data_IF_249188910211
#
_entry.id   IF_249188910211
#
_cell.length_a   1.000
_cell.length_b   1.000
_cell.length_c   1.000
_cell.angle_alpha   90.00
_cell.angle_beta   90.00
_cell.angle_gamma   90.00
#
_symmetry.space_group_name_H-M   'P 1'
#
loop_
_entity.id
_entity.type
_entity.pdbx_description
1 polymer ?
#
# COMPACT_ATOMS: atom_id res chain seq x y z
N UNK A 1 -29.42 -10.25 -22.75
CA UNK A 1 -28.63 -11.76 -22.37
C UNK A 1 -27.49 -11.38 -22.63
N UNK A 2 -26.63 -10.50 -23.22
CA UNK A 2 -24.90 -10.26 -23.43
C UNK A 2 -24.44 -9.64 -22.18
N UNK A 3 -25.53 -8.36 -21.78
CA UNK A 3 -25.04 -7.51 -20.07
C UNK A 3 -24.85 -8.65 -18.91
N UNK A 4 -25.86 -9.32 -18.80
CA UNK A 4 -25.71 -10.19 -17.39
C UNK A 4 -24.96 -10.94 -17.54
N UNK A 5 -24.55 -11.89 -18.45
CA UNK A 5 -22.92 -12.72 -18.79
C UNK A 5 -21.80 -12.03 -18.35
N UNK A 6 -21.71 -10.45 -18.95
CA UNK A 6 -20.11 -10.14 -19.09
C UNK A 6 -19.72 -9.82 -17.05
N UNK A 7 -21.50 -9.47 -16.33
CA UNK A 7 -21.34 -8.92 -15.19
C UNK A 7 -21.41 -10.16 -14.01
N UNK A 8 -21.20 -11.16 -14.53
CA UNK A 8 -21.24 -12.81 -13.96
C UNK A 8 -20.37 -13.40 -14.07
N UNK A 9 -19.40 -13.02 -15.19
CA UNK A 9 -17.91 -13.57 -15.07
C UNK A 9 -17.05 -12.11 -14.66
N UNK A 10 -17.15 -11.06 -14.74
CA UNK A 10 -16.23 -10.21 -13.54
C UNK A 10 -16.20 -10.48 -12.64
N UNK A 11 -17.14 -10.58 -11.51
CA UNK A 11 -17.80 -11.14 -10.31
C UNK A 11 -16.85 -12.41 -9.96
N UNK A 12 -17.46 -13.33 -11.02
CA UNK A 12 -16.32 -14.44 -10.49
C UNK A 12 -15.40 -14.65 -10.84
N UNK A 13 -14.43 -13.68 -11.82
CA UNK A 13 -12.91 -13.52 -11.72
C UNK A 13 -12.36 -13.05 -10.63
N UNK A 14 -12.80 -11.96 -10.30
CA UNK A 14 -12.48 -10.64 -8.96
C UNK A 14 -12.36 -11.58 -7.20
N UNK A 15 -13.51 -12.61 -7.58
CA UNK A 15 -13.72 -13.66 -6.48
C UNK A 15 -12.61 -14.56 -6.65
N UNK A 16 -12.08 -14.78 -7.55
CA UNK A 16 -10.99 -16.17 -7.57
C UNK A 16 -9.93 -15.62 -7.29
N UNK A 17 -9.30 -14.18 -8.32
CA UNK A 17 -8.07 -13.32 -7.81
C UNK A 17 -8.19 -12.96 -6.32
N UNK A 18 -8.92 -12.42 -5.53
CA UNK A 18 -8.71 -12.37 -3.90
C UNK A 18 -8.67 -13.33 -3.30
N UNK A 19 -8.94 -14.90 -3.64
CA UNK A 19 -8.59 -15.85 -3.30
C UNK A 19 -7.62 -16.07 -3.48
N UNK A 20 -7.04 -16.06 -4.60
CA UNK A 20 -5.02 -16.60 -5.16
C UNK A 20 -4.34 -15.73 -4.28
N UNK A 21 -4.58 -14.21 -4.68
CA UNK A 21 -3.66 -13.04 -3.58
C UNK A 21 -3.36 -13.86 -2.10
N UNK A 22 -4.64 -14.02 -1.28
CA UNK A 22 -4.57 -14.44 0.04
C UNK A 22 -4.26 -15.79 -0.23
N UNK A 23 -4.39 -16.91 -0.65
CA UNK A 23 -3.27 -18.04 -0.73
C UNK A 23 -1.69 -17.74 -1.34
N UNK A 24 -1.49 -16.84 -2.21
CA UNK A 24 -0.10 -16.27 -2.24
C UNK A 24 0.68 -16.10 -1.29
N UNK A 25 0.09 -15.17 -0.61
CA UNK A 25 0.39 -13.98 0.78
C UNK A 25 0.54 -14.99 1.88
N UNK A 26 -0.50 -16.83 2.20
CA UNK A 26 0.04 -17.52 2.76
C UNK A 26 1.02 -18.30 2.76
N UNK A 27 1.47 -18.50 1.19
CA UNK A 27 2.30 -18.88 1.01
C UNK A 27 4.03 -18.40 1.38
N UNK A 28 3.68 -17.52 0.72
CA UNK A 28 4.97 -16.30 1.05
C UNK A 28 5.34 -16.42 2.78
N UNK A 29 4.35 -16.21 3.44
CA UNK A 29 4.72 -16.25 4.89
C UNK A 29 4.71 -17.19 5.59
N UNK A 30 4.70 -18.46 4.75
CA UNK A 30 5.16 -19.72 5.46
C UNK A 30 7.00 -19.98 5.08
N UNK A 31 6.97 -19.54 4.06
CA UNK A 31 8.51 -19.72 3.48
C UNK A 31 9.32 -18.51 3.98
N UNK A 32 9.03 -17.28 4.02
CA UNK A 32 9.97 -16.63 4.90
C UNK A 32 10.24 -16.94 6.47
N UNK A 33 9.22 -17.52 6.71
CA UNK A 33 10.02 -18.09 8.33
C UNK A 33 11.02 -19.21 8.71
N UNK A 34 11.94 -19.27 7.26
CA UNK A 34 12.96 -20.54 7.36
C UNK A 34 13.92 -20.08 6.68
N UNK A 35 15.44 -20.03 7.01
CA UNK A 35 16.10 -19.59 5.95
C UNK A 35 16.44 -20.48 4.33
N UNK A 36 16.06 -21.79 4.55
CA UNK A 36 16.57 -22.47 3.13
C UNK A 36 15.01 -22.59 2.36
N UNK A 37 14.23 -21.38 2.63
CA UNK A 37 13.04 -21.09 1.53
C UNK A 37 13.01 -19.49 1.74
N UNK A 38 13.98 -18.90 2.16
CA UNK A 38 13.51 -17.51 2.00
C UNK A 38 13.40 -16.95 0.98
N UNK A 39 14.42 -17.53 -0.51
CA UNK A 39 15.04 -16.66 -1.33
C UNK A 39 13.08 -17.34 -2.16
N UNK A 40 13.06 -18.37 -1.89
CA UNK A 40 11.84 -18.73 -2.21
C UNK A 40 10.59 -18.09 -2.10
N UNK A 41 10.37 -17.40 -0.52
CA UNK A 41 9.27 -16.53 -0.54
C UNK A 41 9.82 -15.83 -0.63
N UNK A 42 10.62 -14.75 -1.04
CA UNK A 42 11.11 -13.36 -1.85
C UNK A 42 10.39 -13.77 -3.16
N UNK A 43 10.42 -14.45 -3.95
CA UNK A 43 9.86 -14.22 -5.19
C UNK A 43 8.53 -14.52 -5.19
N UNK A 44 8.42 -15.17 -4.43
CA UNK A 44 6.56 -15.50 -4.25
C UNK A 44 5.77 -14.29 -3.85
N UNK A 45 6.53 -13.28 -2.62
CA UNK A 45 6.43 -11.85 -2.50
C UNK A 45 6.27 -11.33 -4.14
N UNK A 46 7.19 -10.97 -4.55
CA UNK A 46 7.61 -10.73 -6.02
C UNK A 46 6.72 -10.15 -6.69
N UNK A 47 6.53 -11.71 -7.00
CA UNK A 47 5.43 -12.07 -7.76
C UNK A 47 4.02 -11.55 -7.78
N UNK A 48 3.64 -11.92 -6.96
CA UNK A 48 2.15 -11.41 -6.33
C UNK A 48 1.55 -9.94 -6.41
N UNK A 49 3.30 -9.06 -5.62
CA UNK A 49 3.20 -7.77 -5.97
C UNK A 49 2.98 -7.15 -6.70
N UNK A 50 3.52 -7.77 -8.08
CA UNK A 50 3.46 -7.57 -9.33
C UNK A 50 1.82 -7.82 -10.31
N UNK A 51 1.32 -9.13 -9.38
CA UNK A 51 -0.16 -8.98 -9.60
C UNK A 51 -1.19 -7.92 -9.48
N UNK A 52 -0.30 -7.29 -7.91
CA UNK A 52 -1.20 -6.39 -7.46
C UNK A 52 -0.97 -5.07 -7.94
N UNK A 53 -0.04 -5.00 -8.59
CA UNK A 53 0.38 -3.65 -9.06
C UNK A 53 0.02 -3.71 -10.65
N UNK A 54 -0.19 -4.81 -11.38
CA UNK A 54 -0.69 -4.67 -12.55
C UNK A 54 -2.48 -4.45 -12.19
N UNK A 55 -3.05 -4.45 -11.26
CA UNK A 55 -4.36 -4.62 -11.14
C UNK A 55 -4.56 -3.05 -10.84
N UNK A 56 -3.70 -1.98 -9.88
CA UNK A 56 -3.50 -0.76 -9.94
C UNK A 56 -3.81 0.08 -11.08
N UNK A 57 -2.18 -0.87 -12.21
CA UNK A 57 -2.14 -0.07 -13.23
C UNK A 57 -3.09 -0.41 -14.32
N UNK A 58 -3.73 -1.26 -14.37
CA UNK A 58 -5.21 -0.94 -15.16
C UNK A 58 -6.59 0.25 -14.79
N UNK A 59 -6.20 0.16 -13.62
CA UNK A 59 -7.36 1.54 -13.16
C UNK A 59 -7.20 2.95 -13.97
N UNK A 60 -5.85 2.85 -14.50
CA UNK A 60 -5.45 4.29 -15.74
C UNK A 60 -6.36 4.13 -16.62
N UNK A 61 -6.59 2.66 -16.97
CA UNK A 61 -7.01 2.32 -18.52
C UNK A 61 -8.53 2.56 -18.34
N UNK A 62 -9.02 2.24 -17.45
CA UNK A 62 -10.60 1.63 -17.16
C UNK A 62 -11.35 3.13 -16.69
N UNK A 63 -10.35 4.04 -15.17
CA UNK A 63 -11.13 4.82 -14.88
C UNK A 63 -11.13 6.14 -15.95
N UNK A 64 -12.09 7.37 -15.30
CA UNK A 64 -11.66 8.59 -15.59
C UNK A 64 -11.53 8.87 -14.30
N UNK A 65 -10.89 10.81 -14.09
CA UNK A 65 -10.26 11.17 -13.26
C UNK A 65 -11.03 11.16 -12.28
N UNK A 66 -12.60 11.63 -12.00
CA UNK A 66 -13.18 11.85 -11.29
C UNK A 66 -13.57 10.69 -10.54
N UNK A 67 -13.74 9.52 -10.84
CA UNK A 67 -14.10 7.90 -10.20
C UNK A 67 -12.41 7.80 -9.00
N UNK A 68 -11.34 8.55 -9.33
CA UNK A 68 -10.66 8.39 -8.64
C UNK A 68 -10.63 8.92 -7.61
N UNK A 69 -11.54 10.17 -7.19
CA UNK A 69 -11.97 10.61 -6.03
C UNK A 69 -13.12 10.57 -5.25
N UNK A 70 -14.03 9.56 -6.20
CA UNK A 70 -15.39 9.27 -5.86
C UNK A 70 -15.30 8.16 -4.47
N UNK A 71 -16.36 8.44 -3.80
CA UNK A 71 -16.73 7.86 -2.14
C UNK A 71 -17.86 7.06 -2.18
N UNK A 72 -18.04 6.39 -3.06
CA UNK A 72 -19.53 5.30 -3.05
C UNK A 72 -19.70 5.18 -1.26
N UNK A 73 -18.56 4.39 -0.45
CA UNK A 73 -18.86 3.96 0.16
C UNK A 73 -18.68 4.75 1.71
N UNK A 74 -18.84 6.05 1.57
CA UNK A 74 -18.53 6.98 2.70
C UNK A 74 -18.93 6.95 4.54
N UNK A 75 -20.19 6.17 4.17
CA UNK A 75 -20.34 5.80 5.61
C UNK A 75 -20.03 4.08 5.90
N UNK A 76 -19.45 3.81 5.05
CA UNK A 76 -18.63 2.23 5.66
C UNK A 76 -17.48 2.45 6.69
N UNK A 77 -17.00 1.11 7.47
CA UNK A 77 -16.27 1.02 8.24
C UNK A 77 -14.92 0.98 7.89
N UNK A 78 -13.17 1.53 8.73
CA UNK A 78 -12.32 1.41 8.37
C UNK A 78 -11.73 1.82 7.09
N UNK A 79 -11.00 0.89 6.20
CA UNK A 79 -10.57 0.85 4.93
C UNK A 79 -11.67 1.10 3.66
N UNK A 80 -12.89 0.70 4.05
CA UNK A 80 -13.49 0.41 3.19
C UNK A 80 -14.65 1.71 2.46
N UNK A 81 -14.44 2.61 3.72
CA UNK A 81 -14.81 4.43 3.45
C UNK A 81 -13.68 5.35 2.72
N UNK A 82 -13.01 4.49 2.20
CA UNK A 82 -12.22 5.65 1.09
C UNK A 82 -12.11 6.05 -0.06
N UNK A 83 -11.36 6.32 -1.14
CA UNK A 83 -11.87 6.07 -2.40
C UNK A 83 -10.58 5.95 -3.01
N UNK A 84 -10.25 5.45 -4.36
CA UNK A 84 -8.95 5.28 -4.90
C UNK A 84 -7.92 5.79 -4.75
N UNK A 85 -7.87 7.36 -5.27
CA UNK A 85 -6.59 7.88 -5.32
C UNK A 85 -6.33 8.14 -3.65
N UNK A 86 -6.84 8.22 -2.56
CA UNK A 86 -6.27 7.50 -0.99
C UNK A 86 -5.68 6.80 -0.90
N UNK A 87 -6.68 5.27 -1.09
CA UNK A 87 -6.09 4.09 -1.19
C UNK A 87 -4.76 3.91 -1.56
N UNK A 88 -4.68 4.33 -3.10
CA UNK A 88 -3.01 4.30 -3.56
C UNK A 88 -2.21 5.28 -2.74
N UNK A 89 -2.16 6.19 -2.26
CA UNK A 89 -1.57 7.12 -1.88
C UNK A 89 -0.83 6.87 0.00
N UNK A 90 -2.22 6.02 0.71
CA UNK A 90 -1.74 5.75 1.84
C UNK A 90 -1.36 4.17 1.61
N UNK A 91 -1.66 3.35 0.72
CA UNK A 91 -0.73 1.72 1.08
C UNK A 91 0.79 2.39 0.66
N UNK A 92 1.01 3.11 -0.70
CA UNK A 92 2.23 3.42 -0.51
C UNK A 92 3.10 4.50 0.36
N UNK A 93 2.33 5.27 0.81
CA UNK A 93 3.43 6.12 2.16
C UNK A 93 3.68 5.67 3.14
N UNK A 94 2.70 4.70 3.48
CA UNK A 94 3.26 3.35 4.56
C UNK A 94 4.22 3.02 4.00
N UNK A 95 4.52 1.85 2.90
CA UNK A 95 5.79 1.76 1.96
C UNK A 95 6.50 2.34 2.42
N UNK A 96 6.58 3.60 1.53
CA UNK A 96 8.27 4.10 1.35
C UNK A 96 8.49 4.30 3.20
N UNK A 97 7.51 4.96 4.22
CA UNK A 97 7.91 5.56 5.34
C UNK A 97 8.22 3.87 6.31
N UNK A 98 7.91 3.01 6.41
CA UNK A 98 8.81 1.79 6.44
C UNK A 98 9.52 1.05 6.06
N UNK A 99 10.04 1.26 4.55
CA UNK A 99 11.28 0.61 4.17
C UNK A 99 12.09 1.14 3.95
N UNK A 100 12.31 2.30 4.06
CA UNK A 100 13.20 3.54 4.32
C UNK A 100 13.58 3.86 5.64
N UNK A 101 12.25 4.68 6.11
CA UNK A 101 13.36 4.99 7.49
C UNK A 101 13.31 4.18 8.64
N UNK A 102 12.22 2.83 8.63
CA UNK A 102 12.43 1.88 9.44
C UNK A 102 13.39 0.54 9.27
N UNK A 103 13.37 0.47 8.11
CA UNK A 103 14.02 -0.75 7.63
C UNK A 103 15.56 -0.14 7.25
N UNK A 104 15.54 0.47 5.79
CA UNK A 104 17.15 0.27 5.70
C UNK A 104 17.80 1.57 6.08
N UNK A 105 17.04 2.90 6.68
CA UNK A 105 17.60 4.61 7.42
C UNK A 105 18.14 5.29 6.34
N UNK A 106 17.87 4.93 5.11
CA UNK A 106 17.80 6.34 4.24
C UNK A 106 16.46 6.70 4.10
N UNK A 107 16.87 7.93 3.21
CA UNK A 107 15.98 8.61 2.76
C UNK A 107 14.20 8.32 1.63
N UNK A 108 13.16 8.24 2.41
CA UNK A 108 12.11 8.27 1.63
C UNK A 108 12.38 8.37 0.09
N UNK A 109 11.67 7.74 -0.92
CA UNK A 109 11.45 8.37 -2.01
C UNK A 109 10.78 9.31 -2.23
N UNK A 110 9.34 10.11 -1.32
CA UNK A 110 8.68 11.05 -1.71
C UNK A 110 9.40 11.93 -1.04
N UNK A 111 10.88 11.79 -0.81
CA UNK A 111 11.50 13.42 -1.00
C UNK A 111 12.96 13.20 -2.09
N UNK A 112 13.69 11.40 -2.23
CA UNK A 112 14.21 11.74 -3.38
C UNK A 112 13.97 12.43 -4.24
N UNK A 113 12.95 11.59 -4.79
CA UNK A 113 12.22 11.98 -6.11
C UNK A 113 11.53 13.20 -6.27
N UNK A 114 11.10 14.13 -5.29
CA UNK A 114 10.46 14.96 -5.50
C UNK A 114 9.21 15.00 -5.46
N UNK A 115 8.57 13.98 -4.92
CA UNK A 115 6.81 13.26 -5.32
C UNK A 115 6.09 14.04 -4.43
N UNK A 116 6.56 14.93 -3.48
CA UNK A 116 5.38 15.30 -2.80
C UNK A 116 4.98 16.86 -3.36
N UNK A 117 6.09 17.19 -4.09
CA UNK A 117 5.56 18.66 -5.05
C UNK A 117 5.05 17.92 -6.27
N UNK A 118 5.59 16.84 -7.06
CA UNK A 118 5.02 16.38 -8.22
C UNK A 118 3.58 16.13 -8.25
N UNK A 119 3.11 15.48 -7.27
CA UNK A 119 1.66 14.40 -6.67
C UNK A 119 1.20 16.15 -6.27
N UNK A 120 1.22 17.00 -6.13
CA UNK A 120 0.93 17.85 -5.02
C UNK A 120 0.28 18.22 -4.06
N UNK A 121 0.79 16.67 -3.55
CA UNK A 121 0.19 16.49 -2.20
C UNK A 121 0.61 17.15 -1.18
N UNK A 122 -0.67 17.87 -0.45
CA UNK A 122 -0.39 18.49 0.41
C UNK A 122 0.13 18.21 1.92
N UNK A 123 -0.23 16.68 2.32
CA UNK A 123 0.60 16.17 3.29
C UNK A 123 1.90 15.45 2.72
N UNK A 124 2.81 14.56 3.68
CA UNK A 124 4.11 14.13 3.77
C UNK A 124 3.44 12.70 4.68
N UNK A 125 2.04 13.06 5.57
CA UNK A 125 2.06 11.96 6.11
C UNK A 125 1.20 10.46 5.59
N UNK A 126 1.17 9.69 6.59
CA UNK A 126 0.02 8.43 5.60
C UNK A 126 -1.30 8.66 5.07
N UNK A 127 -1.77 9.95 5.73
CA UNK A 127 -3.52 10.12 5.29
C UNK A 127 -4.12 9.70 6.24
N UNK A 128 -3.52 9.01 7.38
CA UNK A 128 -4.57 8.07 8.54
C UNK A 128 -5.61 9.08 9.49
N UNK A 129 -5.43 10.78 9.37
CA UNK A 129 -5.79 11.69 10.06
C UNK A 129 -6.73 12.12 9.25
N UNK A 130 -7.08 11.67 7.70
CA UNK A 130 -7.69 12.47 7.05
C UNK A 130 -9.51 11.64 7.10
N UNK A 131 -10.67 12.03 7.61
CA UNK A 131 -11.89 11.53 7.69
C UNK A 131 -12.67 12.07 6.43
N UNK A 132 -13.79 11.49 6.26
CA UNK A 132 -14.87 11.88 5.31
C UNK A 132 -14.65 12.51 4.28
N UNK A 133 -14.80 13.62 4.25
CA UNK A 133 -14.87 15.03 2.67
C UNK A 133 -13.05 15.38 2.63
N UNK A 134 -12.85 15.56 3.87
CA UNK A 134 -10.99 15.77 3.88
C UNK A 134 -10.38 14.97 2.77
N UNK A 135 -11.02 13.87 3.19
CA UNK A 135 -10.37 12.53 2.08
C UNK A 135 -10.02 13.27 0.70
N UNK A 136 -11.97 13.51 0.27
CA UNK A 136 -12.21 13.73 -1.11
C UNK A 136 -11.46 15.07 -1.05
N UNK A 137 -10.94 16.33 -0.61
CA UNK A 137 -10.60 17.62 -0.70
C UNK A 137 -9.01 17.31 -1.45
N UNK A 138 -8.66 16.56 -0.03
CA UNK A 138 -7.27 15.52 -0.49
C UNK A 138 -7.01 15.17 -1.97
N UNK A 139 -7.74 14.32 -2.21
CA UNK A 139 -7.31 13.41 -3.41
C UNK A 139 -7.74 14.10 -4.83
N UNK A 140 -8.55 15.46 -4.69
CA UNK A 140 -8.85 15.68 -5.83
C UNK A 140 -7.40 17.26 -6.22
N UNK A 141 -6.93 17.33 -5.50
CA UNK A 141 -5.34 18.36 -5.24
C UNK A 141 -4.24 17.31 -6.39
N UNK A 142 -4.56 15.87 -5.81
CA UNK A 142 -3.27 15.06 -6.68
C UNK A 142 -3.30 14.84 -8.32
N UNK A 143 -1.87 14.84 -8.51
CA UNK A 143 -1.77 14.83 -9.95
C UNK A 143 -1.79 13.20 -9.97
N UNK A 144 -2.41 12.20 -10.71
CA UNK A 144 -2.60 10.41 -10.47
C UNK A 144 -1.29 10.35 -11.55
N UNK A 145 -0.92 10.73 -12.48
CA UNK A 145 0.22 10.48 -12.92
C UNK A 145 1.15 10.39 -12.90
N UNK A 146 2.36 11.50 -11.73
CA UNK A 146 2.96 11.47 -10.98
C UNK A 146 2.54 10.38 -9.76
N UNK A 147 1.45 10.15 -9.22
CA UNK A 147 0.66 9.59 -8.21
C UNK A 147 1.50 8.38 -8.52
N UNK A 148 1.12 7.60 -10.03
CA UNK A 148 1.52 6.43 -10.40
C UNK A 148 3.22 6.42 -10.96
N UNK A 149 4.14 7.07 -10.86
CA UNK A 149 5.33 7.52 -11.10
C UNK A 149 5.77 7.01 -9.36
N UNK A 150 5.54 7.61 -8.53
CA UNK A 150 5.65 7.42 -7.11
C UNK A 150 5.41 5.97 -6.88
N UNK A 151 4.42 5.32 -6.84
CA UNK A 151 4.19 4.17 -6.62
C UNK A 151 4.77 2.71 -7.21
N UNK A 152 5.72 3.25 -8.63
CA UNK A 152 6.32 2.13 -9.32
C UNK A 152 7.95 2.98 -8.62
N UNK A 153 8.26 3.70 -8.31
CA UNK A 153 9.19 4.16 -7.58
C UNK A 153 9.53 3.32 -6.45
N UNK A 154 8.65 3.33 -5.23
CA UNK A 154 8.30 3.14 -4.00
C UNK A 154 8.54 1.67 -4.18
N UNK A 155 7.65 0.75 -4.83
CA UNK A 155 7.86 -0.47 -5.01
C UNK A 155 8.97 -0.99 -5.55
N UNK A 156 10.00 -0.37 -6.15
CA UNK A 156 11.14 -0.78 -6.99
C UNK A 156 12.01 -0.75 -5.67
N UNK A 157 11.64 0.51 -5.33
CA UNK A 157 13.27 0.76 -4.10
C UNK A 157 12.97 -0.38 -2.97
N UNK A 158 11.54 -0.47 -2.33
CA UNK A 158 11.29 -1.65 -1.43
C UNK A 158 11.70 -2.99 -1.76
N UNK A 159 12.05 -3.43 -3.26
CA UNK A 159 11.71 -4.50 -3.41
C UNK A 159 13.77 -4.99 -3.73
N UNK A 160 14.18 -3.58 -3.74
CA UNK A 160 15.50 -3.82 -3.85
C UNK A 160 16.26 -3.72 -2.50
N UNK A 161 15.46 -3.27 -1.61
CA UNK A 161 15.78 -3.34 -0.10
C UNK A 161 15.29 -4.96 0.41
N UNK A 162 14.19 -5.30 0.05
CA UNK A 162 14.03 -6.77 0.43
C UNK A 162 14.82 -8.14 -0.09
N UNK A 163 15.22 -7.93 -1.15
CA UNK A 163 16.48 -8.63 -2.12
C UNK A 163 17.89 -8.45 -1.56
N UNK A 164 18.13 -7.39 -0.40
CA UNK A 164 18.96 -7.68 0.42
C UNK A 164 19.07 -7.96 1.65
N UNK A 165 18.00 -8.20 2.28
CA UNK A 165 18.20 -8.81 3.59
C UNK A 165 18.58 -10.48 3.26
N UNK A 166 19.05 -10.43 4.62
CA UNK A 166 19.46 -12.00 5.03
C UNK A 166 18.28 -12.72 5.65
N UNK A 167 18.40 -13.81 6.27
CA UNK A 167 17.63 -14.74 7.26
C UNK A 167 17.23 -13.81 8.76
N UNK A 168 19.01 -13.35 8.88
CA UNK A 168 19.04 -12.44 10.38
C UNK A 168 18.42 -11.55 10.53
N UNK A 169 18.09 -11.26 9.26
CA UNK A 169 17.68 -9.13 8.83
C UNK A 169 16.53 -9.27 9.48
N UNK A 170 15.57 -10.77 9.26
CA UNK A 170 14.33 -10.39 9.07
C UNK A 170 14.13 -10.63 10.68
N UNK A 171 14.80 -10.66 11.40
CA UNK A 171 14.40 -11.08 12.74
C UNK A 171 15.01 -9.78 13.58
N UNK A 172 15.63 -8.77 13.01
CA UNK A 172 15.84 -7.74 13.64
C UNK A 172 14.68 -6.98 14.25
N UNK A 173 14.49 -6.02 15.12
CA UNK A 173 13.98 -5.33 15.86
C UNK A 173 14.23 -3.71 15.21
N UNK A 174 13.11 -2.94 15.63
CA UNK A 174 12.95 -1.29 14.89
C UNK A 174 14.02 -1.38 16.34
N UNK A 175 14.95 -0.41 15.89
CA UNK A 175 15.59 0.36 17.23
C UNK A 175 15.10 1.90 17.34
N UNK A 176 15.48 2.59 18.83
CA UNK A 176 14.74 3.56 19.05
C UNK A 176 14.94 4.83 18.77
N UNK A 177 16.27 4.78 17.74
CA UNK A 177 16.48 5.58 16.84
C UNK A 177 15.80 6.00 15.59
N UNK A 178 15.11 4.50 14.94
CA UNK A 178 14.57 4.95 14.00
C UNK A 178 12.88 5.28 14.78
N UNK A 179 12.56 4.70 15.08
CA UNK A 179 11.29 5.07 15.97
C UNK A 179 11.09 6.62 16.20
N UNK A 180 12.33 7.10 16.79
CA UNK A 180 12.05 8.56 17.25
C UNK A 180 12.32 9.50 15.79
N UNK A 181 12.98 8.82 14.43
CA UNK A 181 12.95 9.52 13.37
C UNK A 181 11.46 9.95 12.05
N UNK A 182 10.55 9.20 12.96
CA UNK A 182 9.08 9.38 12.24
C UNK A 182 8.65 10.23 12.74
N UNK A 183 9.00 10.67 14.69
CA UNK A 183 8.60 11.90 14.71
C UNK A 183 9.24 12.84 14.33
N UNK A 184 10.29 12.92 14.22
CA UNK A 184 11.18 14.01 14.00
C UNK A 184 11.18 14.63 12.70
N UNK A 185 10.56 13.53 11.10
CA UNK A 185 10.22 13.89 10.15
C UNK A 185 8.90 14.32 9.78
N UNK A 186 8.18 13.97 11.15
CA UNK A 186 6.55 14.56 10.60
C UNK A 186 5.59 13.30 9.71
N UNK A 187 6.23 12.24 9.15
CA UNK A 187 5.90 11.56 8.63
C UNK A 187 4.74 10.79 8.78
N UNK A 188 4.40 10.61 10.21
CA UNK A 188 2.50 10.08 10.87
C UNK A 188 2.43 11.18 11.81
N UNK A 189 1.63 11.40 11.32
CA UNK A 189 0.54 12.66 12.35
C UNK A 189 0.50 12.40 13.43
N UNK A 190 0.02 13.28 14.31
CA UNK A 190 0.11 12.81 15.81
C UNK A 190 -1.41 13.02 16.20
N UNK A 191 -2.46 12.92 15.31
CA UNK A 191 -4.04 13.09 15.54
C UNK A 191 -3.93 11.15 15.78
N UNK A 192 -4.92 11.30 16.81
CA UNK A 192 -5.55 9.75 17.37
C UNK A 192 -5.79 8.82 16.33
N UNK A 193 -6.06 8.88 15.21
CA UNK A 193 -6.23 8.24 14.05
C UNK A 193 -5.01 7.57 13.45
N UNK A 194 -3.83 8.51 13.48
CA UNK A 194 -2.58 8.02 12.71
C UNK A 194 -1.37 7.33 14.06
N UNK A 195 -1.60 8.10 14.82
CA UNK A 195 0.02 7.81 15.91
C UNK A 195 -0.11 6.55 16.38
N UNK A 196 -0.77 5.63 16.68
CA UNK A 196 -0.93 4.67 16.86
C UNK A 196 0.04 3.60 16.20
N UNK A 197 -0.03 4.10 14.88
CA UNK A 197 0.96 3.58 13.85
C UNK A 197 2.27 3.07 14.24
N UNK A 198 3.20 4.07 14.74
CA UNK A 198 4.15 4.01 15.39
C UNK A 198 4.45 3.00 16.43
N UNK A 199 3.57 2.67 17.05
CA UNK A 199 3.59 1.80 17.58
C UNK A 199 3.84 0.09 17.28
N UNK A 200 2.50 0.14 16.43
CA UNK A 200 2.11 -1.04 15.39
C UNK A 200 3.09 -1.62 14.46
N UNK A 201 3.84 -0.41 14.14
CA UNK A 201 5.30 -0.72 13.06
C UNK A 201 6.51 -0.71 14.16
N UNK A 202 6.76 -0.53 15.29
CA UNK A 202 7.93 -0.38 15.93
C UNK A 202 7.94 -1.80 16.87
N UNK A 203 6.77 -2.30 17.34
CA UNK A 203 6.64 -3.50 17.88
C UNK A 203 7.00 -4.65 17.29
N UNK A 204 7.24 -4.62 15.57
CA UNK A 204 7.39 -6.28 14.80
C UNK A 204 8.52 -5.93 14.50
N UNK A 205 9.26 -7.20 13.93
CA UNK A 205 10.75 -7.18 13.54
C UNK A 205 10.16 -6.97 11.90
N UNK A 206 11.28 -7.59 11.20
CA UNK A 206 11.50 -6.45 9.82
C UNK A 206 10.47 -7.67 9.13
N UNK A 207 10.52 -9.19 9.21
CA UNK A 207 9.85 -10.26 8.90
C UNK A 207 8.28 -9.99 9.05
N UNK A 208 7.82 -9.32 10.21
CA UNK A 208 6.56 -8.51 10.88
C UNK A 208 6.25 -7.80 9.52
N UNK A 209 7.00 -6.58 9.31
CA UNK A 209 6.47 -5.58 8.62
C UNK A 209 6.59 -5.69 6.82
N UNK A 210 7.12 -7.12 6.84
CA UNK A 210 7.01 -7.61 5.32
C UNK A 210 5.82 -8.12 5.06
N UNK A 211 4.99 -9.20 6.60
CA UNK A 211 4.05 -9.64 6.50
C UNK A 211 2.86 -8.76 6.69
N UNK A 212 2.64 -7.47 6.29
CA UNK A 212 1.65 -6.57 6.59
C UNK A 212 1.80 -5.35 5.53
N UNK A 213 2.96 -3.88 6.18
CA UNK A 213 2.73 -3.11 4.82
C UNK A 213 2.90 -3.42 3.73
N UNK A 214 4.33 -4.43 3.27
CA UNK A 214 4.58 -4.92 1.91
C UNK A 214 3.52 -5.96 1.15
N UNK A 215 2.56 -6.77 2.04
CA UNK A 215 2.15 -7.28 1.51
C UNK A 215 0.44 -7.47 1.86
N UNK A 216 -0.03 -7.97 2.71
CA UNK A 216 -0.94 -7.97 3.18
C UNK A 216 -2.30 -6.87 3.36
N UNK A 217 -1.66 -5.41 3.36
CA UNK A 217 -2.03 -4.09 3.18
C UNK A 217 -2.24 -3.85 2.16
N UNK A 218 -1.51 -3.91 1.05
CA UNK A 218 -1.78 -3.88 -0.44
C UNK A 218 -2.94 -4.83 -0.70
N UNK A 219 -3.15 -5.69 -0.37
CA UNK A 219 -4.62 -6.83 -0.49
C UNK A 219 -5.58 -6.00 -0.37
N UNK A 220 -5.95 -5.75 0.95
CA UNK A 220 -7.01 -5.26 1.86
C UNK A 220 -7.42 -3.66 0.88
N UNK A 221 -6.26 -2.62 0.50
CA UNK A 221 -6.70 -1.55 -0.02
C UNK A 221 -7.38 -1.79 -1.50
N UNK A 222 -6.25 -2.96 -2.16
CA UNK A 222 -6.86 -2.61 -3.20
C UNK A 222 -8.09 -3.44 -3.71
N UNK A 223 -8.64 -4.66 -2.98
CA UNK A 223 -9.87 -4.81 -3.16
C UNK A 223 -10.88 -4.00 -2.44
N UNK A 224 -10.49 -3.23 -1.59
CA UNK A 224 -11.53 -2.30 -1.31
C UNK A 224 -11.65 -1.06 -2.80
N UNK A 225 -10.70 -0.90 -3.44
CA UNK A 225 -10.71 -0.22 -4.61
C UNK A 225 -11.38 -1.02 -5.70
N UNK A 226 -11.28 -2.50 -6.13
CA UNK A 226 -12.48 -2.59 -7.01
C UNK A 226 -14.07 -3.14 -6.39
N UNK A 227 -14.12 -3.34 -5.35
CA UNK A 227 -15.45 -2.52 -5.41
C UNK A 227 -16.15 -1.41 -5.12
N UNK A 228 -15.10 -0.60 -4.86
CA UNK A 228 -15.46 1.35 -5.72
C UNK A 228 -15.53 1.06 -7.10
N UNK A 229 -14.79 0.32 -7.89
CA UNK A 229 -14.37 0.63 -9.63
C UNK A 229 -15.82 -0.40 -9.73
N UNK A 230 -16.19 -1.33 -9.21
CA UNK A 230 -17.64 -2.00 -9.61
C UNK A 230 -18.67 -1.45 -9.59
N UNK A 231 -18.83 -0.54 -8.25
CA UNK A 231 -19.94 0.32 -7.81
C UNK A 231 -20.50 1.31 -8.89
N UNK A 232 -19.32 2.08 -9.65
CA UNK A 232 -19.42 3.02 -10.63
C UNK A 232 -19.50 2.60 -11.48
N UNK A 233 -19.17 1.09 -12.29
CA UNK A 233 -19.70 0.74 -13.57
C UNK A 233 -21.28 0.44 -13.63
#
# INVERSE_FOLDING_TARGET
>A
LRKNCEKVDDGIYEVTMNKEWSEKNKTMQSLIKKADTLEQGKDVLFGFRNDLMDTLLSYKDELKREDFDAMPFMNAGGYHCKNIAYSIWHVFRIEDIVAHTLIAGDEEVLFTGNYQSRIKSPIITTGNELIKEQISDFTKQLDIDELYSYISDVKKSTEEIIRNLDYSDLKLKISDERKESLGSLGVVSEDENAVWLIDYWCKKDVRGLIQMPFSRHWIMHIEACQRIKNKLR
#
